data_IF_849971130004
#
_entry.id   IF_849971130004
#
_cell.length_a   1.000
_cell.length_b   1.000
_cell.length_c   1.000
_cell.angle_alpha   90.00
_cell.angle_beta   90.00
_cell.angle_gamma   90.00
#
_symmetry.space_group_name_H-M   'P 1'
#
loop_
_entity.id
_entity.type
_entity.pdbx_description
1 polymer ?
#
# COMPACT_ATOMS: atom_id res chain seq x y z
N UNK A 1 9.05 6.93 19.61
CA UNK A 1 7.77 6.00 19.19
C UNK A 1 8.08 6.09 17.76
N UNK A 2 8.09 5.38 17.49
CA UNK A 2 8.08 5.14 15.66
C UNK A 2 6.82 6.04 14.69
N UNK A 3 7.12 7.09 13.69
CA UNK A 3 5.66 7.66 12.87
C UNK A 3 5.67 6.79 11.29
N UNK A 4 4.45 6.22 11.33
CA UNK A 4 4.46 5.58 10.23
C UNK A 4 3.10 6.60 9.26
N UNK A 5 3.60 6.54 8.08
CA UNK A 5 2.09 6.49 7.03
C UNK A 5 1.84 6.15 5.60
N UNK A 6 0.35 6.05 6.20
CA UNK A 6 -0.15 4.98 5.30
C UNK A 6 -0.66 6.01 4.32
N UNK A 7 -0.11 6.38 2.79
CA UNK A 7 -0.54 6.91 1.95
C UNK A 7 -1.34 5.94 0.87
N UNK A 8 -2.26 6.70 0.57
CA UNK A 8 -3.64 6.12 -0.36
C UNK A 8 -4.35 5.76 0.71
N UNK A 9 -4.47 5.88 1.50
CA UNK A 9 -5.39 4.68 2.48
C UNK A 9 -6.69 5.72 3.01
N UNK A 10 -7.81 5.35 2.63
CA UNK A 10 -9.04 6.25 3.04
C UNK A 10 -9.33 4.97 4.08
N UNK A 11 -9.39 3.66 3.76
CA UNK A 11 -9.98 2.07 4.80
C UNK A 11 -9.52 2.20 5.99
N UNK A 12 -8.50 2.85 6.31
CA UNK A 12 -7.90 2.40 7.87
C UNK A 12 -7.54 1.46 7.88
N UNK A 13 -7.46 0.41 7.55
CA UNK A 13 -6.73 -1.02 7.51
C UNK A 13 -5.41 -1.39 7.98
N UNK A 14 -4.49 -0.83 7.24
CA UNK A 14 -3.22 -0.73 7.59
C UNK A 14 -2.77 0.77 8.78
N UNK A 15 -3.35 1.59 8.97
CA UNK A 15 -3.12 1.79 9.63
C UNK A 15 -3.49 1.69 10.95
N UNK A 16 -4.55 1.66 11.55
CA UNK A 16 -5.14 0.92 12.71
C UNK A 16 -4.52 -0.44 13.42
N UNK A 17 -4.09 -1.23 12.31
CA UNK A 17 -3.04 -2.66 12.21
C UNK A 17 -1.70 -1.88 13.33
N UNK A 18 -1.32 -0.76 12.80
CA UNK A 18 -0.02 -0.31 13.23
C UNK A 18 -0.33 0.78 14.76
N UNK A 19 -1.51 1.39 14.33
CA UNK A 19 -2.01 1.83 15.82
C UNK A 19 -2.08 0.88 16.87
N UNK A 20 -2.67 -0.37 16.78
CA UNK A 20 -2.70 -0.97 17.83
C UNK A 20 -1.51 -1.61 18.06
N UNK A 21 -0.51 -1.58 17.60
CA UNK A 21 0.93 -1.84 18.10
C UNK A 21 1.54 -0.74 18.41
N UNK A 22 0.81 0.35 19.14
CA UNK A 22 1.42 1.68 19.36
C UNK A 22 1.86 2.54 18.88
N UNK A 23 2.78 2.21 17.10
CA UNK A 23 2.76 3.59 16.44
C UNK A 23 2.14 4.65 16.39
N UNK A 24 2.85 5.55 16.24
CA UNK A 24 2.53 7.05 15.78
C UNK A 24 2.03 7.32 14.34
N UNK A 25 0.67 6.03 14.06
CA UNK A 25 0.69 6.10 12.74
C UNK A 25 -0.90 6.89 12.20
N UNK A 26 -0.76 7.39 10.91
CA UNK A 26 -1.42 8.14 9.78
C UNK A 26 -1.69 7.20 8.81
N UNK A 27 -3.11 7.82 8.57
CA UNK A 27 -3.43 7.18 6.92
C UNK A 27 -3.20 8.80 6.23
N UNK A 28 -3.05 8.84 5.11
CA UNK A 28 -3.42 10.01 3.76
C UNK A 28 -4.10 9.73 2.89
N UNK A 29 -5.32 10.53 2.43
CA UNK A 29 -5.70 10.33 1.32
C UNK A 29 -6.65 11.53 0.75
N UNK A 30 -7.21 11.47 -0.39
CA UNK A 30 -7.88 12.58 -1.36
C UNK A 30 -9.29 12.10 -0.97
N UNK A 31 -9.93 11.14 -0.71
CA UNK A 31 -11.18 10.65 -0.04
C UNK A 31 -10.77 11.27 1.94
N UNK A 32 -12.06 10.79 2.28
CA UNK A 32 -12.39 11.14 3.21
C UNK A 32 -12.15 9.37 4.24
N UNK A 33 -11.70 9.05 5.34
CA UNK A 33 -11.63 7.71 5.71
C UNK A 33 -12.98 7.03 6.37
N UNK A 34 -13.15 5.89 6.28
CA UNK A 34 -13.68 5.08 6.40
C UNK A 34 -13.83 4.67 8.18
N UNK A 35 -12.70 4.97 8.64
CA UNK A 35 -11.65 4.47 10.07
C UNK A 35 -12.08 6.23 10.91
N UNK A 36 -11.39 6.09 11.91
CA UNK A 36 -11.72 6.98 12.60
C UNK A 36 -10.71 8.22 11.99
N UNK A 37 -11.77 9.42 11.90
CA UNK A 37 -10.64 10.69 11.64
C UNK A 37 -9.83 11.66 12.17
N UNK A 38 -9.41 10.99 13.21
CA UNK A 38 -8.35 11.75 14.43
C UNK A 38 -7.21 11.30 13.95
N UNK A 39 -6.75 10.35 13.34
CA UNK A 39 -5.58 9.78 12.32
C UNK A 39 -5.59 9.91 10.91
N UNK A 40 -6.42 10.97 10.39
CA UNK A 40 -6.52 11.03 8.89
C UNK A 40 -5.93 12.12 8.35
N UNK A 41 -4.74 11.71 7.90
CA UNK A 41 -4.32 13.71 6.76
C UNK A 41 -5.79 13.36 5.47
N UNK A 42 -6.47 14.63 5.36
CA UNK A 42 -7.11 14.77 4.04
C UNK A 42 -6.23 15.38 3.14
N UNK A 43 -5.80 14.78 2.37
CA UNK A 43 -5.35 15.85 1.24
C UNK A 43 -4.36 14.84 0.34
N UNK A 44 -3.56 15.91 -0.77
CA UNK A 44 -2.15 15.44 -1.73
C UNK A 44 -1.37 14.61 -0.32
N UNK A 45 -0.89 13.08 -0.43
CA UNK A 45 0.04 13.00 0.37
C UNK A 45 1.78 13.08 0.26
N UNK A 46 1.96 13.64 -1.26
CA UNK A 46 3.39 14.62 -1.23
C UNK A 46 3.45 15.57 -0.76
N UNK A 47 2.22 16.26 -0.24
CA UNK A 47 2.66 17.56 0.54
C UNK A 47 3.31 17.39 1.97
N UNK A 48 2.84 16.09 2.35
CA UNK A 48 3.43 15.46 3.52
C UNK A 48 4.47 14.47 3.88
N UNK A 49 4.96 14.53 3.00
CA UNK A 49 6.17 13.31 2.44
C UNK A 49 7.70 14.04 2.92
N UNK A 50 7.38 15.37 3.40
CA UNK A 50 8.90 16.47 3.91
C UNK A 50 8.04 17.76 4.35
N UNK A 51 8.90 18.18 5.34
CA UNK A 51 8.44 19.37 5.68
C UNK A 51 7.72 19.49 6.98
N UNK A 52 7.57 17.83 7.59
CA UNK A 52 6.86 17.33 8.60
C UNK A 52 8.02 17.89 10.12
N UNK A 53 7.60 18.67 10.87
CA UNK A 53 8.52 18.85 12.17
C UNK A 53 9.23 17.58 13.29
N UNK A 54 8.52 16.48 12.53
CA UNK A 54 9.15 14.64 12.47
C UNK A 54 9.42 14.32 11.72
N UNK A 55 10.35 13.72 11.21
CA UNK A 55 9.87 12.59 10.02
C UNK A 55 9.15 11.81 9.87
N UNK A 56 9.32 10.45 8.71
CA UNK A 56 8.40 9.11 8.97
C UNK A 56 9.49 8.33 9.42
N UNK A 57 9.17 7.81 10.03
CA UNK A 57 10.19 6.75 9.63
C UNK A 57 9.79 4.96 9.14
N UNK A 58 8.48 4.96 8.76
CA UNK A 58 8.04 4.30 7.45
C UNK A 58 6.68 4.83 6.58
N UNK A 59 6.72 4.48 5.61
CA UNK A 59 5.80 4.66 4.22
C UNK A 59 5.80 3.82 3.86
N UNK A 60 3.99 3.27 3.98
CA UNK A 60 3.26 2.21 3.19
C UNK A 60 2.58 2.91 2.40
N UNK A 61 2.56 2.70 0.93
CA UNK A 61 1.89 3.21 -0.08
C UNK A 61 0.75 2.72 -1.30
N UNK A 62 -0.42 2.88 -1.09
CA UNK A 62 -1.07 2.08 -2.02
C UNK A 62 -1.38 3.31 -2.85
N UNK A 63 -0.88 3.59 -3.75
CA UNK A 63 -1.15 4.20 -5.14
C UNK A 63 -2.56 3.58 -6.02
N UNK A 64 -3.04 4.76 -6.72
CA UNK A 64 -4.15 4.68 -7.42
C UNK A 64 -3.61 3.38 -8.38
N UNK A 65 -4.53 2.66 -8.74
CA UNK A 65 -3.95 1.04 -9.66
C UNK A 65 -4.50 1.23 -11.44
N UNK A 66 -5.56 2.20 -11.08
CA UNK A 66 -6.65 2.58 -12.52
C UNK A 66 -6.13 2.55 -13.77
N UNK A 67 -4.67 3.23 -13.58
CA UNK A 67 -3.90 3.35 -15.38
C UNK A 67 -2.76 2.80 -15.17
N UNK A 68 -2.49 1.74 -14.46
CA UNK A 68 -0.98 1.35 -14.32
C UNK A 68 -2.03 -0.36 -14.39
N UNK A 69 -2.80 -0.43 -13.86
CA UNK A 69 -3.46 -2.33 -13.34
C UNK A 69 -2.60 -2.99 -14.85
N UNK A 70 -2.26 -4.19 -15.30
CA UNK A 70 -2.26 -4.86 -16.49
C UNK A 70 -3.89 -5.19 -16.42
N UNK A 71 -4.95 -5.49 -15.53
CA UNK A 71 -6.09 -6.11 -15.75
C UNK A 71 -7.04 -5.17 -16.73
N UNK A 72 -6.40 -4.05 -16.78
CA UNK A 72 -6.98 -2.94 -17.53
C UNK A 72 -6.21 -2.69 -19.11
N UNK A 73 -5.57 -3.53 -19.41
CA UNK A 73 -4.42 -3.18 -20.18
C UNK A 73 -5.42 -2.73 -21.63
N UNK A 74 -6.19 -3.43 -22.07
CA UNK A 74 -7.23 -2.73 -23.28
C UNK A 74 -7.16 -1.27 -23.28
N UNK A 75 -7.57 -0.54 -22.64
CA UNK A 75 -7.65 0.70 -22.09
C UNK A 75 -6.21 1.67 -22.27
N UNK A 76 -4.98 0.53 -22.16
CA UNK A 76 -3.96 1.43 -21.80
C UNK A 76 -3.47 2.96 -23.46
N UNK A 77 -3.70 2.23 -24.90
CA UNK A 77 -3.57 3.30 -25.52
C UNK A 77 -4.38 4.08 -25.15
N UNK A 78 -5.21 4.40 -25.13
CA UNK A 78 -5.88 5.39 -24.35
C UNK A 78 -5.54 6.37 -23.20
N UNK A 79 -5.41 5.82 -22.02
CA UNK A 79 -4.57 6.38 -21.44
C UNK A 79 -2.83 6.82 -21.37
N UNK A 80 -2.02 6.39 -22.57
CA UNK A 80 -0.69 6.78 -22.72
C UNK A 80 -0.96 8.08 -23.30
N UNK A 81 -2.21 8.07 -24.89
CA UNK A 81 -2.11 9.07 -25.70
C UNK A 81 -2.74 11.01 -24.67
N UNK A 82 -3.40 10.10 -23.71
CA UNK A 82 -4.16 11.46 -22.65
C UNK A 82 -3.12 11.79 -21.54
N UNK A 83 -1.79 10.99 -21.54
CA UNK A 83 -0.83 11.03 -20.04
C UNK A 83 -1.46 11.14 -19.01
N UNK A 84 -2.49 9.96 -18.90
CA UNK A 84 -3.03 9.97 -17.03
C UNK A 84 -2.13 8.51 -16.69
N UNK A 85 -1.68 8.08 -17.99
CA UNK A 85 -0.28 6.71 -17.54
C UNK A 85 0.49 7.11 -16.77
N UNK A 86 1.22 8.23 -17.57
CA UNK A 86 2.43 9.06 -17.52
C UNK A 86 2.11 9.40 -16.02
N UNK A 87 1.48 10.29 -15.60
CA UNK A 87 0.95 11.08 -14.16
C UNK A 87 1.27 9.89 -13.42
N UNK A 88 0.46 8.97 -13.37
CA UNK A 88 0.72 7.68 -12.27
C UNK A 88 1.85 7.28 -12.44
N UNK A 89 2.61 7.04 -12.97
CA UNK A 89 4.09 6.59 -12.95
C UNK A 89 4.83 7.56 -12.28
N UNK A 90 4.78 8.89 -12.90
CA UNK A 90 5.60 9.91 -11.80
C UNK A 90 5.50 10.28 -10.75
N UNK A 91 3.77 9.79 -9.89
CA UNK A 91 3.28 9.75 -8.99
C UNK A 91 4.36 8.68 -7.59
N UNK A 92 4.04 7.38 -8.54
CA UNK A 92 4.68 6.15 -8.28
C UNK A 92 5.95 6.69 -8.05
N UNK A 93 6.71 6.89 -9.08
CA UNK A 93 8.04 7.10 -8.82
C UNK A 93 8.23 8.52 -7.65
N UNK A 94 7.60 9.48 -7.05
CA UNK A 94 7.68 10.40 -6.21
C UNK A 94 7.72 9.75 -4.83
N UNK A 95 7.09 8.59 -4.91
CA UNK A 95 6.77 7.83 -3.52
C UNK A 95 7.90 6.81 -3.13
N UNK A 96 8.44 6.28 -4.06
CA UNK A 96 9.39 5.18 -3.77
C UNK A 96 10.59 6.43 -3.92
N UNK A 97 11.16 7.32 -4.45
CA UNK A 97 12.01 8.54 -3.97
C UNK A 97 11.88 9.55 -3.23
N UNK A 98 10.43 8.80 -2.76
CA UNK A 98 10.47 10.11 -0.74
C UNK A 98 11.79 9.92 0.03
N UNK A 99 12.09 10.68 0.83
CA UNK A 99 13.00 10.93 1.71
C UNK A 99 12.58 10.08 3.31
N UNK A 100 12.09 8.97 3.42
CA UNK A 100 11.79 8.15 4.44
C UNK A 100 12.36 7.08 4.10
N UNK A 101 13.17 6.45 5.36
CA UNK A 101 14.05 5.62 5.32
C UNK A 101 13.49 4.30 4.77
N UNK A 102 12.65 3.61 5.16
CA UNK A 102 11.58 2.52 4.84
C UNK A 102 10.19 2.39 4.20
N UNK A 103 9.96 1.93 3.07
CA UNK A 103 8.96 2.19 2.02
C UNK A 103 8.75 0.87 1.68
N UNK A 104 7.58 0.62 1.43
CA UNK A 104 6.66 -0.75 1.12
C UNK A 104 5.78 0.40 0.00
N UNK A 105 5.90 0.20 -1.58
CA UNK A 105 4.49 0.33 -1.94
C UNK A 105 3.88 -0.97 -2.49
N UNK A 106 2.60 -0.73 -2.76
CA UNK A 106 1.63 -2.40 -3.02
C UNK A 106 0.93 -1.61 -3.90
N UNK A 107 0.89 -1.98 -5.14
CA UNK A 107 -0.33 -2.41 -6.31
C UNK A 107 -0.29 -3.67 -6.53
N UNK A 108 -1.22 -3.92 -7.53
CA UNK A 108 -1.52 -5.27 -8.20
C UNK A 108 -0.63 -4.78 -9.56
N UNK A 109 -0.21 -6.78 -10.22
CA UNK A 109 0.43 -6.78 -11.01
C UNK A 109 0.16 -5.15 -12.25
N UNK A 110 0.93 -4.21 -12.68
CA UNK A 110 1.26 -3.24 -12.98
C UNK A 110 2.00 -2.99 -13.75
N UNK A 111 1.88 -1.85 -15.13
CA UNK A 111 2.82 -1.71 -15.70
C UNK A 111 4.31 -0.87 -14.74
N UNK A 112 3.79 -0.44 -13.57
CA UNK A 112 4.85 -0.57 -12.61
C UNK A 112 6.07 -1.12 -12.87
N UNK A 113 6.85 -2.30 -13.51
CA UNK A 113 7.24 -3.85 -13.30
C UNK A 113 8.25 -3.70 -14.39
N UNK A 114 7.43 -2.96 -15.35
CA UNK A 114 8.37 -2.73 -16.82
C UNK A 114 8.53 -1.28 -17.14
N UNK A 115 7.81 -0.21 -16.15
CA UNK A 115 8.51 1.43 -16.64
C UNK A 115 9.25 1.89 -15.45
N UNK A 116 9.19 1.13 -14.29
CA UNK A 116 9.96 1.75 -12.86
C UNK A 116 10.86 1.25 -12.48
N UNK A 117 10.53 -0.58 -11.94
CA UNK A 117 10.94 -1.64 -11.20
C UNK A 117 10.68 -2.77 -11.24
N UNK A 118 11.05 -3.94 -11.32
CA UNK A 118 10.62 -5.31 -10.50
C UNK A 118 10.06 -5.24 -9.34
N UNK A 119 8.89 -5.73 -9.18
CA UNK A 119 8.68 -5.59 -7.47
C UNK A 119 9.86 -6.60 -6.88
N UNK A 120 9.92 -6.42 -5.68
CA UNK A 120 10.92 -7.42 -4.71
C UNK A 120 9.83 -8.90 -4.02
N UNK A 121 8.86 -8.62 -3.60
CA UNK A 121 7.98 -9.66 -3.47
C UNK A 121 6.72 -9.45 -4.11
N UNK A 122 5.76 -11.04 -4.33
CA UNK A 122 4.27 -10.85 -4.86
C UNK A 122 3.40 -11.51 -3.91
N UNK A 123 2.83 -11.17 -3.11
CA UNK A 123 2.16 -12.11 -1.93
C UNK A 123 0.46 -12.24 -2.80
N UNK A 124 -0.28 -13.28 -1.46
CA UNK A 124 -1.10 -13.32 -1.69
C UNK A 124 -2.75 -13.18 -0.76
N UNK A 125 -3.63 -12.86 -0.43
CA UNK A 125 -4.51 -13.17 0.37
C UNK A 125 -4.59 -14.51 1.56
N UNK A 126 -4.47 -15.28 0.85
CA UNK A 126 -4.40 -17.19 1.46
C UNK A 126 -3.34 -17.19 2.21
N UNK A 127 -2.09 -16.34 1.63
CA UNK A 127 -0.73 -16.61 2.52
C UNK A 127 -1.52 -15.47 4.23
N UNK A 128 -2.06 -15.22 4.51
CA UNK A 128 -2.52 -14.19 5.49
C UNK A 128 -3.28 -14.20 6.33
N UNK A 129 -4.38 -15.43 5.80
CA UNK A 129 -5.52 -15.41 6.82
C UNK A 129 -6.95 -15.77 5.57
N UNK A 130 -6.82 -15.07 4.32
CA UNK A 130 -8.18 -14.78 3.84
C UNK A 130 -7.67 -15.80 2.28
N UNK A 131 -8.93 -16.53 2.11
CA UNK A 131 -8.90 -17.41 1.22
C UNK A 131 -9.32 -17.23 -0.34
N UNK A 132 -9.03 -15.20 -0.70
CA UNK A 132 -9.08 -14.85 -2.01
C UNK A 132 -7.85 -14.95 -2.42
N UNK A 133 -7.75 -15.20 -4.14
CA UNK A 133 -6.48 -14.74 -4.45
C UNK A 133 -6.45 -13.35 -5.53
N UNK A 134 -5.40 -12.59 -5.01
CA UNK A 134 -5.51 -11.58 -5.80
C UNK A 134 -3.68 -11.25 -5.16
N UNK A 135 -2.85 -10.88 -6.60
CA UNK A 135 -1.37 -10.81 -6.78
C UNK A 135 -1.94 -9.58 -6.02
N UNK A 136 -0.50 -9.46 -4.86
CA UNK A 136 -0.51 -7.83 -4.76
C UNK A 136 1.33 -7.83 -4.17
N UNK A 137 1.60 -6.92 -5.28
CA UNK A 137 3.22 -7.07 -5.66
C UNK A 137 3.63 -5.94 -4.69
N UNK A 138 5.05 -6.13 -4.14
CA UNK A 138 5.62 -5.10 -3.35
C UNK A 138 6.52 -4.87 -3.78
N UNK A 139 7.06 -3.01 -3.65
CA UNK A 139 7.93 -2.33 -3.61
C UNK A 139 8.68 -2.61 -2.59
N UNK A 140 9.94 -2.90 -2.09
CA UNK A 140 10.52 -2.41 -1.05
C UNK A 140 11.54 -1.74 -1.04
N UNK A 141 12.05 -0.92 -0.09
CA UNK A 141 13.38 0.27 0.17
C UNK A 141 13.38 -0.15 1.77
N UNK A 142 14.60 -0.58 1.93
CA UNK A 142 15.18 -1.09 3.28
C UNK A 142 14.60 -2.18 4.46
N UNK A 143 13.27 -2.42 3.46
CA UNK A 143 12.11 -3.29 5.18
C UNK A 143 12.94 -4.77 4.35
N UNK A 144 12.86 -6.22 4.99
CA UNK A 144 12.49 -7.20 4.49
C UNK A 144 11.60 -7.57 3.82
N UNK A 145 11.19 -8.85 3.13
CA UNK A 145 10.30 -9.55 2.67
C UNK A 145 9.17 -10.09 3.62
N UNK A 146 8.34 -10.04 3.49
CA UNK A 146 7.19 -10.43 4.24
C UNK A 146 6.71 -11.70 4.29
N UNK A 147 6.61 -12.30 5.35
CA UNK A 147 6.89 -14.01 5.59
C UNK A 147 4.99 -14.48 5.84
N UNK A 148 4.65 -15.28 5.03
CA UNK A 148 3.35 -15.52 5.50
C UNK A 148 3.24 -16.03 7.38
N UNK A 149 1.92 -15.75 7.64
CA UNK A 149 1.47 -15.69 9.03
C UNK A 149 0.52 -16.38 9.35
N UNK A 150 -0.56 -16.95 7.88
CA UNK A 150 -1.67 -18.37 8.43
C UNK A 150 -2.41 -18.57 6.67
N UNK A 151 -1.52 -19.51 5.91
CA UNK A 151 -1.76 -20.02 5.11
C UNK A 151 -3.05 -21.20 5.01
N UNK A 152 -4.10 -20.44 4.79
CA UNK A 152 -5.47 -21.15 4.69
C UNK A 152 -5.47 -21.58 3.16
N UNK A 153 -6.49 -22.93 3.23
CA UNK A 153 -7.18 -23.25 1.99
C UNK A 153 -8.42 -22.60 1.66
N UNK A 154 -8.57 -22.46 0.15
CA UNK A 154 -9.27 -21.98 -0.89
C UNK A 154 -8.43 -21.03 -1.42
N UNK A 155 -8.73 -21.25 -2.65
CA UNK A 155 -8.44 -20.24 -4.18
C UNK A 155 -9.58 -19.27 -4.94
N UNK A 156 -10.64 -18.45 -3.66
CA UNK A 156 -11.72 -18.60 -4.63
C UNK A 156 -11.28 -16.84 -5.25
N UNK A 157 -11.75 -16.76 -6.60
CA UNK A 157 -11.29 -15.64 -7.88
C UNK A 157 -12.58 -14.55 -7.45
N UNK A 158 -12.87 -14.35 -6.04
CA UNK A 158 -13.97 -13.50 -5.87
C UNK A 158 -14.01 -12.25 -6.42
N UNK A 159 -12.94 -11.58 -6.43
CA UNK A 159 -12.11 -10.34 -6.79
C UNK A 159 -12.48 -10.00 -8.11
N UNK A 160 -12.08 -11.06 -8.73
CA UNK A 160 -12.94 -11.33 -10.38
C UNK A 160 -13.82 -11.06 -10.58
N UNK A 161 -14.28 -12.02 -10.10
CA UNK A 161 -16.09 -11.91 -10.28
C UNK A 161 -17.14 -11.10 -9.79
N UNK A 162 -16.80 -9.99 -8.51
CA UNK A 162 -17.40 -9.20 -8.36
C UNK A 162 -18.19 -8.44 -9.54
N UNK A 163 -19.67 -8.39 -9.27
CA UNK A 163 -20.49 -7.76 -10.19
C UNK A 163 -19.87 -5.69 -10.04
N UNK A 164 -20.45 -5.34 -11.40
CA UNK A 164 -20.20 -3.92 -11.25
C UNK A 164 -21.31 -3.33 -10.59
N UNK A 165 -20.15 -2.05 -9.75
CA UNK A 165 -21.29 -1.30 -8.96
C UNK A 165 -20.72 -0.39 -8.42
N UNK A 166 -21.06 0.91 -7.54
CA UNK A 166 -20.28 1.88 -7.60
C UNK A 166 -19.75 1.91 -6.41
N UNK A 167 -19.94 0.86 -5.28
CA UNK A 167 -18.62 0.69 -4.41
C UNK A 167 -17.68 -0.32 -4.45
N UNK A 168 -17.58 -0.98 -5.84
CA UNK A 168 -16.77 -2.41 -6.58
C UNK A 168 -15.57 -1.37 -6.73
N UNK A 169 -15.04 -0.21 -6.75
CA UNK A 169 -13.84 0.08 -6.74
C UNK A 169 -13.02 -0.01 -5.47
N UNK A 170 -14.33 0.39 -4.70
CA UNK A 170 -13.36 0.10 -2.75
C UNK A 170 -13.23 -0.81 -2.57
N UNK A 171 -14.36 -1.87 -2.71
CA UNK A 171 -14.29 -3.39 -2.08
C UNK A 171 -12.85 -4.10 -2.57
N UNK A 172 -12.53 -3.61 -3.91
CA UNK A 172 -11.43 -4.37 -4.63
C UNK A 172 -10.07 -3.50 -3.93
N UNK A 173 -10.31 -2.25 -3.54
CA UNK A 173 -8.85 -1.60 -3.30
C UNK A 173 -8.42 -1.94 -1.66
N UNK A 174 -9.49 -2.45 -1.52
CA UNK A 174 -9.13 -2.64 0.49
C UNK A 174 -8.42 -3.94 0.80
N UNK A 175 -7.02 -3.33 1.67
CA UNK A 175 -6.47 -3.92 2.41
C UNK A 175 -6.61 -5.11 2.97
N UNK A 176 -7.15 -6.32 2.70
CA UNK A 176 -7.16 -7.72 3.84
C UNK A 176 -6.63 -7.46 4.71
N UNK A 177 -7.64 -8.06 6.25
CA UNK A 177 -6.81 -7.74 7.55
C UNK A 177 -6.02 -8.49 7.83
N UNK A 178 -5.82 -9.82 7.71
CA UNK A 178 -4.14 -10.72 7.91
C UNK A 178 -3.25 -9.64 7.21
N UNK A 179 -3.13 -9.37 5.91
CA UNK A 179 -2.02 -8.09 5.27
C UNK A 179 -1.47 -7.42 6.23
N UNK A 180 -2.96 -6.53 6.49
CA UNK A 180 -2.36 -5.11 7.32
C UNK A 180 -1.83 -5.83 8.33
N UNK A 181 -2.26 -7.19 9.32
CA UNK A 181 -1.56 -7.06 10.62
C UNK A 181 -0.29 -7.82 10.40
N UNK A 182 -0.19 -8.44 9.60
CA UNK A 182 1.24 -9.17 8.93
C UNK A 182 2.68 -7.95 8.57
N UNK A 183 1.98 -6.48 7.85
CA UNK A 183 2.54 -5.05 7.71
C UNK A 183 3.38 -4.50 9.00
N UNK A 184 2.13 -4.90 9.74
CA UNK A 184 2.01 -3.66 11.00
C UNK A 184 3.48 -5.00 11.91
N UNK A 185 2.69 -6.13 12.04
CA UNK A 185 3.80 -7.15 12.89
C UNK A 185 5.05 -6.94 12.39
N UNK A 186 5.48 -7.07 11.15
CA UNK A 186 6.87 -7.91 11.14
C UNK A 186 7.76 -6.58 10.69
N UNK A 187 7.04 -5.52 9.74
CA UNK A 187 7.90 -4.20 9.43
C UNK A 187 7.24 -3.45 10.47
N UNK A 188 6.60 -3.41 11.18
CA UNK A 188 6.66 -2.64 13.28
C UNK A 188 8.12 -3.30 13.44
N UNK A 189 8.18 -4.50 13.97
CA UNK A 189 8.93 -4.74 14.33
C UNK A 189 10.42 -4.79 14.02
N UNK A 190 10.64 -5.30 12.48
CA UNK A 190 11.73 -4.55 11.98
C UNK A 190 12.35 -3.44 12.24
N UNK A 191 11.36 -2.27 12.16
CA UNK A 191 12.00 -0.80 12.18
C UNK A 191 12.22 -0.44 13.59
N UNK A 192 11.26 -1.02 14.81
CA UNK A 192 11.54 -0.87 15.79
C UNK A 192 13.41 -1.32 16.51
N UNK A 193 13.97 -2.82 16.04
CA UNK A 193 14.75 -3.37 16.17
C UNK A 193 16.10 -2.68 15.68
N UNK A 194 15.92 -2.42 14.20
CA UNK A 194 17.05 -1.70 13.59
C UNK A 194 17.64 0.20 14.24
N UNK A 195 16.93 0.35 15.36
CA UNK A 195 16.97 1.56 15.99
C UNK A 195 17.58 1.25 17.09
N UNK A 196 17.55 0.03 18.09
CA UNK A 196 18.68 -0.65 19.10
C UNK A 196 19.97 -0.66 18.64
N UNK A 197 20.14 -0.82 17.37
CA UNK A 197 21.45 -1.67 16.96
C UNK A 197 22.46 -0.19 16.17
N UNK A 198 21.58 1.26 15.86
CA UNK A 198 22.13 2.22 15.64
C UNK A 198 22.42 3.45 16.90
N UNK A 199 22.16 3.22 18.00
CA UNK A 199 21.83 3.59 19.23
C UNK A 199 22.85 2.82 20.00
#
# INVERSE_FOLDING_TARGET
MKRVLIACEYSATVRDAFRARGFDAWSCDLLPTEGDPRWHIHGDVLSFLTGMARPWDLLIAHPPCTDLAVSGARHFPAKIADGRQQRALEFVQRLLDAPVPHIALENPISVISSKIRKPDQIIQPWQFGHGETKSTCLWLKNLPKMVPTDVVEGRSDRIHKMPPGPNRWKERSRTYQGIADAMAGQWGDYILKTERLAA
#
